data_IF_990162362180
#
_entry.id   IF_990162362180
#
_cell.length_a   1.000
_cell.length_b   1.000
_cell.length_c   1.000
_cell.angle_alpha   90.00
_cell.angle_beta   90.00
_cell.angle_gamma   90.00
#
_symmetry.space_group_name_H-M   'P 1'
#
loop_
_entity.id
_entity.type
_entity.pdbx_description
1 polymer ?
#
# COMPACT_ATOMS: atom_id res chain seq x y z
N UNK A 1 -15.37 7.78 4.90
CA UNK A 1 -14.42 7.01 4.70
C UNK A 1 -13.78 7.13 3.19
N UNK A 2 -12.30 6.98 3.29
CA UNK A 2 -11.64 6.80 1.74
C UNK A 2 -12.18 5.77 1.19
N UNK A 3 -11.66 5.36 0.06
CA UNK A 3 -11.64 4.28 -0.70
C UNK A 3 -10.72 3.73 -0.95
N UNK A 4 -9.64 4.85 -1.47
CA UNK A 4 -8.24 4.27 -1.89
C UNK A 4 -7.52 5.75 -0.94
N UNK A 5 -6.01 4.91 -1.11
CA UNK A 5 -4.99 5.99 -0.36
C UNK A 5 -3.56 6.23 -0.97
N UNK A 6 -3.40 7.25 -1.42
CA UNK A 6 -1.86 7.48 -1.37
C UNK A 6 -1.04 6.73 -1.07
N UNK A 7 0.15 6.54 -1.71
CA UNK A 7 1.00 5.47 -1.05
C UNK A 7 1.56 6.60 0.44
N UNK A 8 1.96 7.93 0.27
CA UNK A 8 2.00 8.25 1.69
C UNK A 8 1.39 8.13 2.92
N UNK A 9 -0.21 7.81 2.56
CA UNK A 9 -1.42 7.93 3.35
C UNK A 9 -1.43 6.68 4.04
N UNK A 10 -0.86 5.72 3.39
CA UNK A 10 -0.79 4.10 2.99
C UNK A 10 -0.45 3.86 4.31
N UNK A 11 1.21 4.30 4.06
CA UNK A 11 2.11 3.45 4.97
C UNK A 11 2.01 4.36 5.98
N UNK A 12 1.30 5.26 6.50
CA UNK A 12 1.29 5.95 7.61
C UNK A 12 0.35 4.99 8.33
N UNK A 13 -0.75 4.75 7.76
CA UNK A 13 -1.77 3.68 7.98
C UNK A 13 -1.08 2.52 8.84
N UNK A 14 -0.36 1.48 7.94
CA UNK A 14 0.70 0.95 8.44
C UNK A 14 1.68 1.16 8.87
N UNK A 15 2.34 1.67 9.45
CA UNK A 15 3.29 2.48 10.28
C UNK A 15 4.23 1.89 9.86
N UNK A 16 4.66 2.31 8.35
CA UNK A 16 5.88 2.28 7.85
C UNK A 16 6.26 3.13 6.19
N UNK A 17 7.09 3.47 6.56
CA UNK A 17 8.01 4.36 5.16
C UNK A 17 7.14 4.00 3.93
N UNK A 18 6.98 4.89 3.38
CA UNK A 18 6.62 4.96 1.57
C UNK A 18 7.80 4.25 0.97
N UNK A 19 8.81 4.45 1.15
CA UNK A 19 9.40 3.46 0.08
C UNK A 19 9.84 2.07 0.46
N UNK A 20 8.96 1.62 1.80
CA UNK A 20 9.15 0.36 2.05
C UNK A 20 7.99 -0.51 1.18
N UNK A 21 6.78 0.99 1.41
CA UNK A 21 5.56 0.05 -0.17
C UNK A 21 6.23 -0.29 -1.86
N UNK A 22 6.88 1.03 -2.17
CA UNK A 22 7.82 0.85 -2.70
C UNK A 22 8.70 -0.52 -3.04
N UNK A 23 9.30 -0.56 -2.23
CA UNK A 23 10.16 -1.77 -1.98
C UNK A 23 9.08 -3.07 -2.39
N UNK A 24 8.12 -3.26 -1.64
CA UNK A 24 7.20 -4.36 -1.50
C UNK A 24 6.13 -4.22 -2.71
N UNK A 25 6.01 -3.05 -3.68
CA UNK A 25 5.46 -3.34 -4.99
C UNK A 25 6.29 -4.01 -6.24
N UNK A 26 7.64 -3.58 -5.66
CA UNK A 26 8.96 -3.97 -6.47
C UNK A 26 8.86 -5.71 -6.60
N UNK A 27 8.86 -6.49 -5.35
CA UNK A 27 8.98 -7.48 -5.12
C UNK A 27 7.77 -8.35 -4.86
N UNK A 28 6.90 -7.55 -5.34
CA UNK A 28 5.30 -8.51 -5.48
C UNK A 28 4.92 -8.83 -4.19
N UNK A 29 5.08 -8.10 -2.89
CA UNK A 29 4.74 -8.43 -1.65
C UNK A 29 3.28 -8.19 -1.23
N UNK A 30 3.59 -6.44 -1.83
CA UNK A 30 2.41 -5.92 -1.48
C UNK A 30 1.74 -4.65 -2.55
N UNK A 31 1.62 -4.70 -3.32
CA UNK A 31 1.07 -4.61 -4.93
C UNK A 31 0.04 -3.29 -4.60
N UNK A 32 0.01 -1.70 -4.91
CA UNK A 32 -1.29 -0.89 -5.01
C UNK A 32 -2.19 -1.82 -5.76
N UNK A 33 -3.65 -0.95 -5.42
CA UNK A 33 -4.45 -1.63 -6.44
C UNK A 33 -4.58 -0.99 -7.88
N UNK A 34 -4.18 0.34 -7.58
CA UNK A 34 -4.05 0.98 -9.48
C UNK A 34 -2.64 2.09 -9.37
N UNK A 35 -2.26 2.51 -10.69
CA UNK A 35 -1.22 3.65 -10.69
C UNK A 35 -1.52 4.58 -11.20
N UNK A 36 -1.80 5.48 -11.10
CA UNK A 36 -2.25 6.43 -12.03
C UNK A 36 -1.45 6.78 -13.34
N UNK A 37 -1.76 7.81 -14.24
CA UNK A 37 -0.83 7.89 -15.20
C UNK A 37 -0.03 8.57 -14.94
N UNK A 38 0.09 9.60 -13.67
CA UNK A 38 1.26 9.95 -13.05
C UNK A 38 2.41 9.63 -12.55
N UNK A 39 1.85 7.63 -12.32
CA UNK A 39 2.91 7.20 -11.65
C UNK A 39 2.65 7.20 -10.22
N UNK A 40 1.35 8.01 -9.78
CA UNK A 40 1.13 8.07 -8.31
C UNK A 40 0.59 6.60 -7.94
N UNK A 41 0.57 5.44 -7.30
CA UNK A 41 0.62 4.35 -6.46
C UNK A 41 -1.03 4.65 -5.43
N UNK A 42 -1.76 4.09 -5.89
CA UNK A 42 -2.91 4.23 -5.05
C UNK A 42 -3.56 2.39 -4.31
N UNK A 43 -3.47 2.63 -2.82
CA UNK A 43 -3.89 1.53 -2.48
C UNK A 43 -5.52 1.47 -1.96
N UNK A 44 -6.06 0.38 -1.76
CA UNK A 44 -7.79 0.60 -1.54
C UNK A 44 -7.65 0.11 -0.18
N UNK A 45 -8.40 0.68 0.54
CA UNK A 45 -9.33 0.38 1.95
C UNK A 45 -9.10 -1.25 2.41
N UNK A 46 -9.54 -2.04 1.31
CA UNK A 46 -9.66 -3.16 1.08
C UNK A 46 -8.65 -4.02 1.66
N UNK A 47 -7.34 -3.49 0.92
CA UNK A 47 -6.35 -3.95 1.14
C UNK A 47 -5.71 -3.88 2.68
N UNK A 48 -6.03 -2.88 3.25
CA UNK A 48 -5.97 -3.21 4.73
C UNK A 48 -6.43 -4.43 5.69
N UNK A 49 -7.17 -4.84 4.76
CA UNK A 49 -7.93 -6.38 5.76
C UNK A 49 -7.92 -7.67 4.72
N UNK A 50 -7.60 -7.27 3.81
CA UNK A 50 -6.78 -8.48 3.15
C UNK A 50 -6.28 -9.65 3.50
N UNK A 51 -4.76 -9.27 3.67
CA UNK A 51 -4.20 -10.04 4.14
C UNK A 51 -4.09 -10.44 5.31
N UNK A 52 -4.82 -10.28 6.45
CA UNK A 52 -4.90 -10.62 7.79
C UNK A 52 -3.30 -10.20 8.04
N UNK A 53 -2.59 -9.29 7.71
CA UNK A 53 -1.50 -8.17 7.62
C UNK A 53 -0.38 -9.40 8.15
N UNK A 54 -0.29 -10.10 6.94
CA UNK A 54 0.68 -11.22 6.77
C UNK A 54 2.13 -10.31 6.78
N UNK A 55 1.96 -9.66 5.78
CA UNK A 55 2.86 -8.35 5.08
C UNK A 55 3.40 -7.64 6.44
N UNK A 56 2.73 -7.45 7.77
CA UNK A 56 3.50 -6.76 8.80
C UNK A 56 3.91 -7.69 9.50
N UNK A 57 4.07 -9.12 9.53
CA UNK A 57 4.95 -9.78 10.40
C UNK A 57 6.34 -9.97 10.18
N UNK A 58 6.41 -9.76 8.88
CA UNK A 58 8.21 -10.01 8.69
C UNK A 58 9.39 -9.12 9.64
#
# INVERSE_FOLDING_TARGET
MRKYYSINEFSKILGVSAQTLRNWDNNGKLKPHHTSSNGYRYYSHEQLNQNNKNWLKI
#
